data_IF_708700176726
#
_entry.id   IF_708700176726
#
_cell.length_a   1.000
_cell.length_b   1.000
_cell.length_c   1.000
_cell.angle_alpha   90.00
_cell.angle_beta   90.00
_cell.angle_gamma   90.00
#
_symmetry.space_group_name_H-M   'P 1'
#
loop_
_entity.id
_entity.type
_entity.pdbx_description
1 polymer ?
#
# COMPACT_ATOMS: atom_id res chain seq x y z
N UNK A 1 -28.36 -11.53 -14.91
CA UNK A 1 -29.21 -12.36 -14.30
C UNK A 1 -28.45 -12.94 -12.86
N UNK A 2 -29.09 -13.06 -12.08
CA UNK A 2 -28.57 -13.98 -10.97
C UNK A 2 -27.76 -15.27 -10.95
N UNK A 3 -26.81 -14.99 -10.63
CA UNK A 3 -25.98 -17.15 -11.17
C UNK A 3 -25.87 -17.93 -9.81
N UNK A 4 -27.13 -18.32 -9.59
CA UNK A 4 -26.96 -18.79 -8.33
C UNK A 4 -26.61 -19.90 -7.81
N UNK A 5 -26.39 -20.31 -9.41
CA UNK A 5 -26.21 -22.21 -9.24
C UNK A 5 -24.65 -21.86 -8.68
N UNK A 6 -23.66 -21.41 -8.82
CA UNK A 6 -22.44 -20.82 -8.30
C UNK A 6 -22.09 -20.21 -7.13
N UNK A 7 -22.82 -20.10 -6.42
CA UNK A 7 -23.23 -20.12 -5.18
C UNK A 7 -22.75 -21.36 -4.23
N UNK A 8 -21.61 -21.31 -3.47
CA UNK A 8 -21.35 -22.57 -2.63
C UNK A 8 -21.99 -23.51 -2.03
N UNK A 9 -21.87 -24.90 -2.15
CA UNK A 9 -22.96 -26.22 -2.04
C UNK A 9 -22.67 -25.29 -0.14
N UNK A 10 -22.17 -24.77 0.30
CA UNK A 10 -21.58 -24.77 2.05
C UNK A 10 -22.79 -23.85 2.30
N UNK A 11 -22.69 -22.80 1.98
CA UNK A 11 -23.86 -21.34 2.04
C UNK A 11 -25.30 -22.06 1.35
N UNK A 12 -25.69 -22.91 0.59
CA UNK A 12 -26.50 -23.50 0.10
C UNK A 12 -27.53 -24.11 0.62
N UNK A 13 -26.45 -25.13 1.70
CA UNK A 13 -26.93 -26.07 3.07
C UNK A 13 -27.43 -24.83 3.80
N UNK A 14 -27.10 -24.11 4.13
CA UNK A 14 -27.76 -23.29 5.41
C UNK A 14 -28.93 -22.93 5.16
N UNK A 15 -30.05 -22.91 6.43
CA UNK A 15 -31.48 -22.56 6.65
C UNK A 15 -31.11 -21.01 7.17
N UNK A 16 -30.67 -20.08 6.39
CA UNK A 16 -30.38 -18.77 7.01
C UNK A 16 -30.48 -17.60 5.83
N UNK A 17 -31.25 -17.87 4.78
CA UNK A 17 -31.78 -17.43 3.26
C UNK A 17 -32.90 -16.32 3.61
N UNK A 18 -32.75 -14.87 3.12
CA UNK A 18 -33.85 -14.49 2.67
C UNK A 18 -34.05 -14.02 1.42
N UNK A 19 -34.96 -13.63 1.34
CA UNK A 19 -35.31 -12.75 -0.36
C UNK A 19 -34.75 -11.61 0.03
N UNK A 20 -34.71 -10.07 -1.09
CA UNK A 20 -35.16 -8.89 -0.76
C UNK A 20 -35.60 -7.78 -1.98
N UNK A 21 -36.29 -6.80 -1.75
CA UNK A 21 -36.39 -5.90 -2.42
C UNK A 21 -36.23 -4.37 -2.43
N UNK A 22 -35.31 -4.02 -3.42
CA UNK A 22 -35.52 -2.42 -3.24
C UNK A 22 -36.82 -1.50 -3.39
N UNK A 23 -36.68 -0.65 -2.37
CA UNK A 23 -37.46 0.14 -2.09
C UNK A 23 -36.80 1.91 -1.61
N UNK A 24 -37.87 2.54 -2.22
CA UNK A 24 -36.91 3.94 -1.44
C UNK A 24 -37.34 4.43 -0.17
N UNK A 25 -36.46 4.68 0.81
CA UNK A 25 -36.53 4.78 2.29
C UNK A 25 -35.88 6.48 2.36
N UNK A 26 -36.83 7.38 2.55
CA UNK A 26 -36.24 8.69 2.95
C UNK A 26 -35.13 9.22 1.80
N UNK A 27 -35.88 8.80 1.05
CA UNK A 27 -34.86 9.54 -0.25
C UNK A 27 -33.81 8.79 -0.77
N UNK A 28 -33.47 7.60 -0.24
CA UNK A 28 -32.30 6.64 -0.34
C UNK A 28 -32.87 5.30 -1.30
N UNK A 29 -32.32 4.79 -2.26
CA UNK A 29 -32.89 3.02 -2.48
C UNK A 29 -32.21 2.27 -1.29
N UNK A 30 -32.51 1.54 -0.63
CA UNK A 30 -32.98 0.49 0.23
C UNK A 30 -32.98 -0.70 -0.01
N UNK A 31 -32.20 -2.14 0.07
CA UNK A 31 -31.99 -3.32 -0.13
C UNK A 31 -33.09 -3.71 1.14
N UNK A 32 -34.44 -4.00 1.18
CA UNK A 32 -35.36 -4.72 2.30
C UNK A 32 -35.53 -6.15 2.23
N UNK A 33 -34.66 -6.70 3.36
CA UNK A 33 -34.79 -8.53 3.61
C UNK A 33 -36.47 -8.65 4.09
N UNK A 34 -37.00 -9.48 3.10
CA UNK A 34 -38.60 -10.38 2.93
C UNK A 34 -38.02 -12.30 3.01
N UNK A 35 -38.95 -12.14 3.96
CA UNK A 35 -39.33 -13.56 4.75
C UNK A 35 -40.38 -13.97 3.55
N UNK A 36 -39.16 -15.47 2.53
CA UNK A 36 -39.68 -16.28 2.11
C UNK A 36 -40.86 -16.93 2.16
N UNK A 37 -41.38 -17.59 3.18
CA UNK A 37 -42.63 -17.66 3.74
C UNK A 37 -43.76 -16.62 3.90
N UNK A 38 -43.47 -15.86 4.02
CA UNK A 38 -45.20 -15.13 4.68
C UNK A 38 -44.66 -13.68 3.74
N UNK A 39 -44.22 -13.61 2.89
CA UNK A 39 -43.95 -12.05 1.77
C UNK A 39 -43.62 -10.62 2.58
N UNK A 40 -43.41 -10.96 3.99
CA UNK A 40 -43.31 -9.55 5.00
C UNK A 40 -41.88 -9.45 5.34
N UNK A 41 -41.71 -8.47 5.88
CA UNK A 41 -40.20 -7.97 6.26
C UNK A 41 -39.24 -9.37 7.45
N UNK A 42 -38.35 -9.77 6.63
CA UNK A 42 -37.37 -10.34 7.36
C UNK A 42 -36.90 -10.06 8.37
N UNK A 43 -35.85 -9.96 9.69
CA UNK A 43 -34.89 -9.33 10.31
C UNK A 43 -33.87 -10.43 10.17
N UNK A 44 -32.50 -9.65 9.78
CA UNK A 44 -31.56 -10.30 10.42
C UNK A 44 -30.84 -10.68 11.59
N UNK A 45 -32.07 -10.54 12.52
CA UNK A 45 -31.79 -11.64 13.84
C UNK A 45 -32.39 -12.33 14.66
N UNK A 46 -33.60 -13.00 13.74
CA UNK A 46 -34.26 -13.56 13.83
C UNK A 46 -34.35 -15.19 12.88
N UNK A 47 -33.68 -16.36 13.38
CA UNK A 47 -33.87 -17.16 12.63
C UNK A 47 -35.33 -17.80 12.09
N UNK A 48 -36.43 -17.14 12.36
CA UNK A 48 -37.84 -17.66 12.37
C UNK A 48 -37.97 -17.06 11.41
N UNK A 49 -37.65 -15.87 10.51
CA UNK A 49 -37.82 -15.24 9.49
C UNK A 49 -36.49 -15.78 8.37
N UNK A 50 -35.95 -16.73 8.34
CA UNK A 50 -34.94 -17.21 7.74
C UNK A 50 -35.44 -17.94 6.92
N UNK A 51 -35.05 -18.97 5.73
CA UNK A 51 -35.92 -20.23 4.95
C UNK A 51 -34.36 -20.61 4.34
N UNK A 52 -34.96 -22.02 3.99
CA UNK A 52 -33.70 -22.65 3.21
C UNK A 52 -33.39 -21.93 1.68
N UNK A 53 -32.24 -22.51 1.14
CA UNK A 53 -31.93 -21.35 -0.33
C UNK A 53 -32.88 -21.50 -1.57
N UNK A 54 -33.62 -23.00 -1.80
CA UNK A 54 -34.40 -23.52 -2.32
C UNK A 54 -35.35 -22.58 -2.05
N UNK A 55 -36.46 -22.58 -0.85
CA UNK A 55 -37.78 -21.78 -0.69
C UNK A 55 -37.29 -20.02 -1.16
N UNK A 56 -35.99 -19.62 -0.51
CA UNK A 56 -35.64 -18.56 -0.80
C UNK A 56 -35.46 -17.98 -2.30
N UNK A 57 -35.32 -18.63 -3.16
CA UNK A 57 -34.96 -18.63 -4.73
C UNK A 57 -36.67 -18.78 -5.16
N UNK A 58 -37.07 -19.75 -4.66
CA UNK A 58 -38.97 -19.88 -5.42
C UNK A 58 -39.88 -18.49 -5.02
N UNK A 59 -39.40 -18.10 -3.88
CA UNK A 59 -40.30 -17.01 -2.80
C UNK A 59 -39.79 -15.81 -4.10
N UNK A 60 -38.73 -15.56 -4.65
CA UNK A 60 -38.28 -14.35 -5.30
C UNK A 60 -39.23 -14.17 -6.32
N UNK A 61 -39.71 -14.77 -7.35
CA UNK A 61 -40.79 -14.52 -7.96
C UNK A 61 -41.42 -14.36 -7.54
N UNK A 62 -42.36 -15.40 -6.62
CA UNK A 62 -43.63 -15.34 -5.86
C UNK A 62 -43.82 -13.90 -5.17
N UNK A 63 -42.79 -13.13 -4.69
CA UNK A 63 -43.38 -12.13 -3.63
C UNK A 63 -42.79 -11.21 -4.68
N UNK A 64 -42.10 -10.75 -6.10
CA UNK A 64 -41.52 -10.25 -6.70
C UNK A 64 -40.53 -9.47 -6.13
N UNK A 65 -39.66 -10.56 -5.36
CA UNK A 65 -38.37 -9.40 -4.76
C UNK A 65 -37.32 -9.49 -6.09
N UNK A 66 -36.11 -8.33 -5.77
CA UNK A 66 -35.22 -8.35 -6.97
C UNK A 66 -33.84 -9.67 -6.69
N UNK A 67 -34.12 -10.21 -5.32
CA UNK A 67 -32.91 -11.45 -5.39
C UNK A 67 -33.09 -12.09 -3.99
N UNK A 68 -32.34 -13.27 -3.79
CA UNK A 68 -31.88 -14.01 -2.74
C UNK A 68 -30.33 -13.12 -1.30
N UNK A 69 -30.41 -12.71 -0.26
CA UNK A 69 -29.38 -12.87 0.27
C UNK A 69 -29.22 -13.60 1.68
N UNK A 70 -28.48 -13.67 2.14
CA UNK A 70 -27.58 -14.66 3.44
C UNK A 70 -27.71 -13.62 4.26
N UNK A 71 -27.73 -14.42 5.72
CA UNK A 71 -27.71 -13.64 6.73
C UNK A 71 -26.79 -14.14 7.60
N UNK A 72 -25.62 -13.24 8.63
CA UNK A 72 -24.75 -13.21 9.10
C UNK A 72 -25.18 -13.79 11.02
N UNK A 73 -25.70 -14.59 11.04
CA UNK A 73 -25.81 -15.31 12.56
C UNK A 73 -25.20 -14.69 13.94
N UNK A 74 -26.04 -15.23 14.58
CA UNK A 74 -25.80 -14.93 16.33
C UNK A 74 -24.55 -16.24 16.66
N UNK A 75 -24.36 -17.31 15.73
CA UNK A 75 -23.33 -18.01 15.72
C UNK A 75 -22.23 -17.81 15.58
N UNK A 76 -22.11 -16.80 14.36
CA UNK A 76 -20.65 -16.08 13.79
C UNK A 76 -19.82 -17.27 12.94
N UNK A 77 -21.09 -17.90 12.49
CA UNK A 77 -20.23 -19.01 11.45
C UNK A 77 -19.72 -18.72 10.07
N UNK A 78 -19.72 -17.33 9.81
CA UNK A 78 -19.28 -16.72 8.34
C UNK A 78 -19.07 -15.39 8.95
N UNK A 79 -18.20 -14.30 7.94
CA UNK A 79 -18.33 -12.99 8.17
C UNK A 79 -18.24 -12.45 6.57
N UNK A 80 -18.71 -11.38 6.20
CA UNK A 80 -19.22 -10.89 5.26
C UNK A 80 -18.24 -9.54 5.30
N UNK A 81 -17.37 -9.03 4.59
CA UNK A 81 -16.49 -8.22 3.63
C UNK A 81 -17.50 -7.38 2.50
N UNK A 82 -17.94 -6.62 2.73
CA UNK A 82 -18.57 -5.31 1.90
C UNK A 82 -17.60 -4.60 0.88
N UNK A 83 -17.64 -4.06 -0.29
CA UNK A 83 -16.82 -3.11 -0.50
C UNK A 83 -17.66 -2.27 -1.76
N UNK A 84 -17.98 -1.27 -1.36
CA UNK A 84 -18.89 -0.38 -2.17
C UNK A 84 -17.86 0.25 -3.41
N UNK A 85 -18.34 0.63 -4.67
CA UNK A 85 -18.12 1.70 -5.68
C UNK A 85 -16.22 1.08 -5.52
N UNK A 86 -16.02 -0.31 -5.45
CA UNK A 86 -14.44 -0.27 -5.69
C UNK A 86 -13.97 -1.30 -7.36
N UNK A 87 -15.45 -1.41 -7.88
CA UNK A 87 -14.88 -1.86 -9.62
C UNK A 87 -15.41 -0.28 -10.29
N UNK A 88 -14.45 -0.16 -11.31
CA UNK A 88 -14.83 0.88 -12.29
C UNK A 88 -14.46 0.43 -13.27
N UNK A 89 -15.91 0.53 -14.50
CA UNK A 89 -15.94 -0.40 -16.07
C UNK A 89 -15.35 -1.62 -15.60
N UNK A 90 -15.58 -2.46 -14.71
CA UNK A 90 -15.42 -3.87 -14.03
C UNK A 90 -14.19 -3.62 -13.53
N UNK A 91 -12.95 -2.94 -13.67
CA UNK A 91 -11.63 -3.11 -13.07
C UNK A 91 -11.92 -2.83 -11.42
N UNK A 92 -11.28 -3.62 -11.14
CA UNK A 92 -11.22 -3.40 -9.29
C UNK A 92 -9.68 -2.61 -9.03
N UNK A 93 -10.50 -1.43 -8.04
CA UNK A 93 -9.33 -0.57 -8.07
C UNK A 93 -8.15 -1.13 -7.26
N UNK A 94 -6.95 -1.05 -7.44
CA UNK A 94 -5.80 -1.13 -6.57
C UNK A 94 -5.72 -1.22 -5.75
N UNK A 95 -6.42 -0.16 -4.74
CA UNK A 95 -6.30 -0.50 -3.24
C UNK A 95 -7.32 -1.74 -2.75
N UNK A 96 -8.31 -2.16 -3.37
CA UNK A 96 -8.80 -3.42 -2.88
C UNK A 96 -7.71 -4.79 -3.80
N UNK A 97 -6.94 -4.46 -4.75
CA UNK A 97 -6.72 -5.76 -5.30
C UNK A 97 -5.66 -6.67 -4.51
N UNK A 98 -5.27 -6.48 -3.62
CA UNK A 98 -4.64 -7.03 -2.32
C UNK A 98 -5.76 -8.24 -1.40
N UNK A 99 -6.78 -8.23 -1.07
CA UNK A 99 -7.71 -8.45 -0.64
C UNK A 99 -8.44 -9.09 -1.28
N UNK A 100 -8.82 -9.14 -2.83
CA UNK A 100 -9.32 -10.48 -3.46
C UNK A 100 -8.23 -11.43 -3.47
N UNK A 101 -7.17 -10.95 -4.02
CA UNK A 101 -5.82 -12.06 -4.52
C UNK A 101 -5.26 -12.59 -2.96
N UNK A 102 -5.51 -12.24 -1.64
CA UNK A 102 -5.22 -13.01 -0.60
C UNK A 102 -6.21 -13.71 -0.05
N UNK A 103 -7.66 -12.95 -0.08
CA UNK A 103 -8.76 -13.77 0.24
C UNK A 103 -8.80 -15.32 0.17
N UNK A 104 -8.59 -15.76 -0.80
CA UNK A 104 -9.01 -17.27 -1.14
C UNK A 104 -10.50 -18.09 -0.33
N UNK A 105 -11.48 -16.61 -0.49
CA UNK A 105 -13.00 -17.36 -0.31
C UNK A 105 -13.81 -17.02 -1.70
N UNK A 106 -14.80 -17.14 -1.31
CA UNK A 106 -16.24 -16.77 -2.15
C UNK A 106 -16.48 -15.32 -2.94
N UNK A 107 -15.77 -14.91 -3.45
CA UNK A 107 -16.24 -13.68 -3.85
C UNK A 107 -17.22 -13.03 -5.16
N UNK A 108 -18.14 -12.37 -4.86
CA UNK A 108 -18.78 -12.30 -6.01
C UNK A 108 -19.17 -10.45 -6.30
N UNK A 109 -19.72 -10.38 -7.29
CA UNK A 109 -19.95 -8.88 -7.84
C UNK A 109 -21.48 -8.62 -7.11
N UNK A 110 -21.65 -7.34 -6.51
CA UNK A 110 -23.12 -6.93 -5.92
C UNK A 110 -23.92 -6.59 -6.88
N UNK A 111 -25.44 -6.88 -6.62
CA UNK A 111 -26.39 -6.53 -7.15
C UNK A 111 -26.18 -5.16 -7.87
N UNK A 112 -25.25 -3.79 -7.93
CA UNK A 112 -24.94 -2.73 -8.06
C UNK A 112 -24.03 -2.43 -9.68
N UNK A 113 -23.31 -3.81 -9.97
CA UNK A 113 -21.65 -4.05 -10.63
C UNK A 113 -20.84 -3.48 -10.15
N UNK A 114 -20.88 -2.79 -9.25
CA UNK A 114 -19.62 -1.58 -9.24
C UNK A 114 -19.07 -1.91 -7.60
N UNK A 115 -19.78 -2.83 -6.95
CA UNK A 115 -19.29 -3.18 -5.85
C UNK A 115 -18.72 -4.74 -5.89
N UNK A 116 -18.03 -5.24 -4.39
CA UNK A 116 -18.04 -6.82 -4.33
C UNK A 116 -18.33 -7.39 -2.79
N UNK A 117 -18.62 -8.15 -2.75
CA UNK A 117 -18.91 -8.70 -1.35
C UNK A 117 -17.67 -10.39 -1.41
N UNK A 118 -17.08 -10.59 -0.23
CA UNK A 118 -16.43 -11.54 0.01
C UNK A 118 -16.91 -12.17 1.37
N UNK A 119 -16.89 -13.47 0.72
CA UNK A 119 -17.95 -14.63 2.48
C UNK A 119 -16.98 -15.23 2.93
N UNK A 120 -16.38 -15.26 4.18
CA UNK A 120 -15.55 -16.20 4.35
C UNK A 120 -16.37 -17.48 5.90
N UNK A 121 -15.93 -18.19 5.72
CA UNK A 121 -16.06 -19.02 7.19
C UNK A 121 -15.26 -18.47 8.06
N UNK A 122 -15.80 -18.58 9.41
CA UNK A 122 -15.38 -17.83 10.43
C UNK A 122 -16.02 -16.43 11.36
N UNK A 123 -15.84 -16.07 12.18
CA UNK A 123 -16.01 -14.91 12.37
C UNK A 123 -15.10 -13.93 12.88
N UNK A 124 -15.43 -12.23 12.99
CA UNK A 124 -14.13 -11.46 13.40
C UNK A 124 -13.85 -11.71 14.19
N UNK A 125 -12.27 -11.05 14.75
CA UNK A 125 -11.97 -11.30 15.57
C UNK A 125 -12.86 -10.49 16.83
N UNK A 126 -13.01 -10.79 18.21
CA UNK A 126 -13.65 -10.66 19.38
C UNK A 126 -13.75 -9.31 19.82
N UNK A 127 -12.36 -8.63 19.65
CA UNK A 127 -12.25 -7.41 19.78
C UNK A 127 -12.81 -6.22 18.92
N UNK A 128 -12.94 -6.79 17.57
CA UNK A 128 -13.45 -6.12 16.44
C UNK A 128 -14.59 -5.49 16.07
N UNK A 129 -15.07 -5.05 17.10
CA UNK A 129 -16.87 -3.87 17.98
C UNK A 129 -16.89 -3.56 16.44
N UNK A 130 -16.24 -2.62 15.65
CA UNK A 130 -17.71 -1.85 14.47
C UNK A 130 -17.56 -3.01 13.31
N UNK A 131 -18.00 -2.48 12.76
CA UNK A 131 -18.42 -3.26 11.20
C UNK A 131 -18.86 -2.09 10.27
N UNK A 132 -18.43 -1.03 10.13
CA UNK A 132 -18.86 0.12 8.96
C UNK A 132 -17.51 1.14 8.86
N UNK A 133 -16.91 1.56 7.93
CA UNK A 133 -16.22 2.82 7.89
C UNK A 133 -16.19 3.78 6.28
N UNK A 134 -16.99 5.00 6.20
CA UNK A 134 -17.05 5.76 5.05
C UNK A 134 -15.29 5.58 4.86
N UNK A 135 -15.07 5.41 3.62
CA UNK A 135 -13.55 5.90 3.17
C UNK A 135 -13.55 7.28 2.14
N UNK A 136 -12.55 8.18 1.54
CA UNK A 136 -12.00 8.98 0.60
C UNK A 136 -12.77 8.49 -0.82
N UNK A 137 -13.24 9.51 -1.41
CA UNK A 137 -14.06 9.06 -2.56
C UNK A 137 -15.51 9.00 -2.43
N UNK A 138 -15.98 8.59 -0.61
CA UNK A 138 -17.59 8.47 -0.61
C UNK A 138 -18.14 7.06 -0.18
N UNK A 139 -16.72 5.77 -0.62
CA UNK A 139 -16.90 4.75 -0.73
C UNK A 139 -17.24 4.03 0.80
N UNK A 140 -17.61 3.18 0.62
CA UNK A 140 -17.32 2.70 2.15
C UNK A 140 -17.53 1.15 2.33
N UNK A 141 -16.44 0.62 3.35
CA UNK A 141 -16.65 -0.60 3.85
C UNK A 141 -17.48 -1.18 4.63
N UNK A 142 -17.92 -2.25 4.93
CA UNK A 142 -18.56 -2.73 5.84
C UNK A 142 -17.62 -4.52 6.11
N UNK A 143 -18.01 -4.93 7.47
CA UNK A 143 -17.76 -5.79 8.04
C UNK A 143 -18.92 -7.04 8.85
N UNK A 144 -18.98 -7.89 8.28
CA UNK A 144 -20.45 -8.13 9.93
C UNK A 144 -20.46 -9.50 9.94
N UNK A 145 -20.29 -10.22 11.07
CA UNK A 145 -19.70 -11.76 11.39
C UNK A 145 -21.29 -11.74 11.96
N UNK A 146 -22.27 -11.04 12.37
CA UNK A 146 -23.58 -11.39 12.60
C UNK A 146 -24.61 -9.76 12.66
N UNK A 147 -26.13 -10.23 12.75
CA UNK A 147 -26.79 -9.40 13.07
C UNK A 147 -27.26 -8.09 10.80
N UNK A 148 -26.76 -8.79 10.47
CA UNK A 148 -27.21 -8.30 9.22
C UNK A 148 -27.02 -9.64 8.19
N UNK A 149 -27.41 -9.36 6.94
CA UNK A 149 -27.26 -9.71 5.65
C UNK A 149 -26.72 -9.01 4.72
N UNK A 150 -26.33 -9.71 3.87
CA UNK A 150 -26.00 -9.73 2.10
C UNK A 150 -26.60 -10.14 1.54
N UNK A 151 -26.79 -8.99 0.65
CA UNK A 151 -27.44 -9.82 -1.01
C UNK A 151 -26.63 -10.28 -1.65
N UNK A 152 -27.26 -11.50 -2.13
CA UNK A 152 -26.18 -12.47 -3.05
C UNK A 152 -26.62 -12.40 -4.23
N UNK A 153 -25.74 -12.79 -5.21
CA UNK A 153 -25.75 -12.60 -6.75
C UNK A 153 -25.33 -13.66 -7.29
N UNK A 154 -24.63 -14.46 -7.05
CA UNK A 154 -23.76 -16.02 -7.88
C UNK A 154 -22.64 -15.56 -8.65
N UNK A 155 -22.23 -13.98 -8.96
CA UNK A 155 -21.56 -13.28 -9.74
C UNK A 155 -20.15 -13.73 -9.50
N UNK A 156 -20.22 -14.90 -9.40
CA UNK A 156 -18.22 -14.79 -9.32
C UNK A 156 -17.54 -13.80 -9.15
N UNK A 157 -16.57 -13.05 -9.06
CA UNK A 157 -15.40 -12.30 -9.35
C UNK A 157 -14.32 -13.25 -9.78
N UNK A 158 -13.71 -13.22 -10.61
CA UNK A 158 -12.35 -13.42 -11.01
C UNK A 158 -11.76 -14.77 -10.62
N UNK A 159 -13.42 -15.64 -10.52
CA UNK A 159 -12.73 -17.21 -10.40
C UNK A 159 -13.12 -17.77 -9.08
N UNK A 160 -13.02 -16.79 -8.26
CA UNK A 160 -12.88 -17.21 -6.90
C UNK A 160 -14.40 -17.52 -6.11
N UNK A 161 -14.91 -19.03 -6.68
CA UNK A 161 -16.01 -19.70 -5.86
C UNK A 161 -16.48 -20.55 -5.06
N UNK A 162 -15.00 -20.61 -4.20
CA UNK A 162 -14.91 -21.67 -3.42
C UNK A 162 -14.83 -20.91 -1.93
N UNK A 163 -15.70 -21.17 -0.64
CA UNK A 163 -15.74 -20.48 0.18
C UNK A 163 -14.46 -21.12 1.36
N UNK A 164 -14.20 -20.26 1.93
CA UNK A 164 -12.64 -20.54 2.92
C UNK A 164 -12.98 -19.71 4.57
N UNK A 165 -11.81 -20.38 5.06
CA UNK A 165 -11.33 -19.14 6.06
C UNK A 165 -10.21 -18.13 5.77
N UNK A 166 -10.24 -17.70 6.51
CA UNK A 166 -8.79 -16.90 6.01
C UNK A 166 -8.93 -15.58 7.37
N UNK A 167 -8.63 -15.96 8.92
CA UNK A 167 -8.47 -14.78 10.09
C UNK A 167 -7.50 -13.84 9.64
N UNK A 168 -6.21 -14.22 8.76
CA UNK A 168 -5.51 -13.53 9.03
C UNK A 168 -5.78 -12.33 7.53
N UNK A 169 -7.00 -12.45 6.42
CA UNK A 169 -6.87 -11.21 5.83
C UNK A 169 -8.25 -10.60 6.78
N UNK A 170 -9.02 -11.47 7.09
CA UNK A 170 -10.51 -10.38 7.73
C UNK A 170 -9.82 -9.47 8.70
N UNK A 171 -8.64 -10.02 9.42
CA UNK A 171 -8.37 -8.56 10.88
C UNK A 171 -7.39 -7.92 9.64
N UNK A 172 -6.52 -8.25 8.75
CA UNK A 172 -5.98 -7.48 8.32
C UNK A 172 -7.26 -6.11 7.82
N UNK A 173 -7.68 -7.10 6.77
CA UNK A 173 -8.87 -5.98 5.93
C UNK A 173 -10.02 -4.98 7.05
N UNK A 174 -9.81 -5.64 8.05
CA UNK A 174 -10.30 -4.30 9.87
C UNK A 174 -9.69 -3.50 10.01
N UNK A 175 -8.56 -3.86 10.01
CA UNK A 175 -7.30 -3.12 10.46
C UNK A 175 -7.14 -1.98 9.42
N UNK A 176 -6.97 -2.27 8.53
CA UNK A 176 -6.56 -1.59 7.29
C UNK A 176 -7.48 -0.17 6.61
N UNK A 177 -9.30 -0.97 6.68
CA UNK A 177 -10.69 -0.14 6.43
C UNK A 177 -11.17 0.54 7.73
N UNK A 178 -11.51 -0.35 8.86
CA UNK A 178 -12.92 -0.20 9.63
C UNK A 178 -12.11 0.35 10.98
N UNK A 179 -11.28 0.02 11.50
CA UNK A 179 -10.59 0.13 12.72
C UNK A 179 -9.19 0.14 12.86
N UNK A 180 -8.37 1.06 12.36
CA UNK A 180 -6.76 1.16 11.75
C UNK A 180 -6.43 1.49 13.22
N UNK A 181 -5.78 0.25 13.53
CA UNK A 181 -5.04 0.84 14.89
C UNK A 181 -4.18 1.97 14.69
N UNK A 182 -4.77 2.64 15.88
CA UNK A 182 -3.82 3.80 16.17
C UNK A 182 -2.51 3.62 16.13
N UNK A 183 -1.73 3.51 15.10
CA UNK A 183 -0.64 2.96 14.84
C UNK A 183 0.51 3.27 16.26
N UNK A 184 1.15 1.73 17.21
CA UNK A 184 1.83 2.08 17.75
C UNK A 184 3.26 2.67 17.44
N UNK A 185 3.31 3.89 17.20
CA UNK A 185 4.38 4.54 16.56
C UNK A 185 5.74 3.77 17.28
N UNK A 186 6.47 3.28 16.16
CA UNK A 186 8.05 3.01 16.93
C UNK A 186 8.02 4.47 17.23
N UNK A 187 7.91 4.71 18.93
CA UNK A 187 8.59 6.33 19.23
C UNK A 187 9.76 6.27 18.76
N UNK A 188 10.04 7.20 17.17
CA UNK A 188 11.10 7.13 16.80
C UNK A 188 12.28 7.64 17.92
N UNK A 189 11.77 8.38 19.00
CA UNK A 189 12.36 8.41 20.28
C UNK A 189 12.27 7.05 21.61
N UNK A 190 13.77 6.33 21.30
CA UNK A 190 13.69 5.47 22.29
C UNK A 190 13.71 4.28 22.00
N UNK A 191 14.49 3.84 20.52
CA UNK A 191 15.78 3.06 20.49
C UNK A 191 16.97 3.75 20.25
N UNK A 192 17.83 3.29 21.13
CA UNK A 192 19.31 4.06 21.42
C UNK A 192 20.10 3.48 19.66
N UNK A 193 20.80 4.20 19.29
CA UNK A 193 22.03 4.33 18.60
C UNK A 193 22.70 2.97 18.28
N UNK A 194 22.19 2.72 16.73
CA UNK A 194 22.81 1.59 15.74
C UNK A 194 23.37 2.24 14.77
N UNK A 195 24.32 2.94 14.83
CA UNK A 195 24.61 3.61 13.71
C UNK A 195 25.91 2.87 12.88
N UNK A 196 25.14 1.49 11.63
CA UNK A 196 25.47 1.09 11.09
C UNK A 196 27.02 1.44 10.18
N UNK A 197 26.99 2.99 10.08
CA UNK A 197 28.19 3.30 9.58
C UNK A 197 28.41 4.78 10.25
N UNK A 198 29.54 4.95 10.65
CA UNK A 198 29.92 5.82 11.36
C UNK A 198 29.53 7.68 11.18
N UNK A 199 28.75 7.65 10.77
CA UNK A 199 28.73 9.02 10.14
C UNK A 199 27.23 9.86 10.53
N UNK A 200 27.53 11.40 11.22
CA UNK A 200 26.34 11.86 11.57
C UNK A 200 25.46 12.57 10.35
N UNK A 201 24.23 12.49 10.60
CA UNK A 201 23.13 13.02 9.60
C UNK A 201 24.00 14.50 8.97
N UNK A 202 24.21 15.40 9.45
CA UNK A 202 24.32 16.51 9.21
C UNK A 202 25.67 16.22 8.37
N UNK A 203 26.68 15.44 8.69
CA UNK A 203 28.29 15.42 7.73
C UNK A 203 27.60 14.86 6.40
N UNK A 204 26.54 13.94 6.66
CA UNK A 204 26.25 12.94 5.27
C UNK A 204 25.47 14.38 4.81
N UNK A 205 24.82 15.37 4.91
CA UNK A 205 24.10 16.40 4.55
C UNK A 205 25.05 17.16 3.76
N UNK A 206 26.35 17.92 4.46
CA UNK A 206 27.74 18.57 3.75
C UNK A 206 27.84 17.77 2.41
N UNK A 207 27.99 16.17 2.75
CA UNK A 207 28.62 15.44 1.18
C UNK A 207 27.63 15.02 0.57
N UNK A 208 25.97 15.20 0.86
CA UNK A 208 25.00 15.37 0.08
C UNK A 208 24.93 16.75 -0.82
N UNK A 209 25.49 17.98 -0.73
CA UNK A 209 25.57 18.98 -1.16
C UNK A 209 26.60 19.43 -1.89
N UNK A 210 27.86 18.99 -1.63
CA UNK A 210 29.02 18.46 -2.51
C UNK A 210 29.13 17.55 -3.15
N UNK A 211 28.00 16.90 -3.80
CA UNK A 211 28.26 15.39 -5.13
C UNK A 211 27.81 16.35 -6.21
N UNK A 212 27.54 15.90 -7.00
CA UNK A 212 26.89 16.18 -8.61
C UNK A 212 25.71 16.49 -8.31
N UNK A 213 24.64 16.22 -7.30
CA UNK A 213 23.70 16.59 -7.37
C UNK A 213 22.92 17.51 -6.11
N UNK A 214 24.60 17.78 -5.85
CA UNK A 214 24.15 19.11 -4.81
C UNK A 214 23.17 20.06 -4.51
N UNK A 215 22.74 20.47 -5.48
CA UNK A 215 22.39 21.94 -6.19
C UNK A 215 20.97 21.16 -6.10
N UNK A 216 20.49 19.99 -7.22
CA UNK A 216 19.13 19.45 -7.03
C UNK A 216 18.71 19.20 -5.67
N UNK A 217 19.92 18.47 -4.64
CA UNK A 217 19.37 18.26 -3.31
C UNK A 217 19.20 19.70 -2.70
N UNK A 218 20.03 20.67 -2.70
CA UNK A 218 19.79 21.71 -1.99
C UNK A 218 18.17 22.72 -2.18
N UNK A 219 18.46 22.81 -3.33
CA UNK A 219 16.75 22.90 -3.92
C UNK A 219 15.82 22.29 -3.40
N UNK A 220 15.66 20.84 -3.39
CA UNK A 220 14.53 20.09 -2.94
C UNK A 220 14.55 20.17 -1.33
N UNK A 221 15.73 20.20 -0.79
CA UNK A 221 15.87 20.54 0.58
C UNK A 221 14.84 21.68 1.16
N UNK A 222 15.04 23.19 0.17
CA UNK A 222 14.64 24.57 0.39
C UNK A 222 13.21 24.21 0.44
N UNK A 223 12.69 23.00 0.00
CA UNK A 223 11.43 23.18 -0.64
C UNK A 223 10.66 23.46 -2.17
N UNK A 224 11.77 23.69 -2.74
CA UNK A 224 12.05 24.16 -4.38
C UNK A 224 11.08 23.14 -4.87
N UNK A 225 10.47 22.90 -5.96
CA UNK A 225 9.71 22.44 -6.85
C UNK A 225 9.55 22.25 -8.56
N UNK A 226 10.00 23.73 -8.45
CA UNK A 226 10.42 24.18 -10.22
C UNK A 226 10.80 23.30 -10.86
N UNK A 227 11.96 22.49 -10.48
CA UNK A 227 12.59 21.32 -11.50
C UNK A 227 11.34 20.27 -11.51
N UNK A 228 10.48 20.37 -11.05
CA UNK A 228 9.08 19.40 -11.22
C UNK A 228 7.95 20.03 -11.67
N UNK A 229 8.01 20.58 -12.01
CA UNK A 229 6.72 21.88 -12.79
C UNK A 229 5.87 22.16 -11.61
N UNK A 230 7.09 22.31 -10.17
CA UNK A 230 5.45 22.75 -9.24
C UNK A 230 4.64 21.24 -8.93
N UNK A 231 5.21 20.40 -9.19
CA UNK A 231 4.34 19.01 -8.16
C UNK A 231 5.37 19.13 -7.14
N UNK A 232 4.52 19.01 -5.98
CA UNK A 232 5.31 19.08 -4.95
C UNK A 232 5.24 17.21 -4.56
N UNK A 233 4.20 16.70 -5.08
CA UNK A 233 4.80 15.21 -4.79
C UNK A 233 5.63 14.34 -5.59
N UNK A 234 6.07 14.95 -7.35
CA UNK A 234 6.81 14.59 -7.88
C UNK A 234 8.64 14.86 -6.70
N UNK A 235 8.07 16.15 -6.38
CA UNK A 235 9.21 17.14 -5.68
C UNK A 235 9.64 15.70 -4.36
N UNK A 236 8.52 15.41 -3.22
CA UNK A 236 8.75 14.85 -2.39
C UNK A 236 9.68 13.66 -2.78
N UNK A 237 9.20 12.71 -3.87
CA UNK A 237 9.79 11.25 -4.34
C UNK A 237 11.17 11.78 -5.15
N UNK A 238 11.60 13.05 -5.84
CA UNK A 238 12.88 13.03 -5.86
C UNK A 238 13.91 13.18 -4.93
N UNK A 239 13.29 13.81 -3.56
CA UNK A 239 14.17 13.74 -2.39
C UNK A 239 14.33 12.69 -1.98
N UNK A 240 13.27 11.68 -2.12
CA UNK A 240 13.17 10.63 -1.35
C UNK A 240 13.95 9.63 -2.18
N UNK A 241 14.41 9.59 -3.12
CA UNK A 241 15.19 9.15 -4.42
C UNK A 241 16.75 9.04 -3.98
N UNK A 242 16.80 10.25 -3.65
CA UNK A 242 18.32 10.84 -3.37
C UNK A 242 18.71 10.31 -2.27
N UNK A 243 17.88 10.47 -1.26
CA UNK A 243 17.84 9.91 0.38
C UNK A 243 18.28 8.09 0.62
N UNK A 244 17.46 7.71 -0.74
CA UNK A 244 17.59 6.48 -0.36
C UNK A 244 18.99 5.69 -0.52
N UNK A 245 19.60 6.64 -1.64
CA UNK A 245 20.85 6.24 -2.08
C UNK A 245 21.88 6.65 -0.62
N UNK A 246 21.68 7.91 -0.24
CA UNK A 246 22.37 8.93 0.79
C UNK A 246 22.31 8.00 2.31
N UNK A 247 21.28 7.69 2.31
CA UNK A 247 20.98 6.84 4.00
C UNK A 247 21.58 5.45 3.72
N UNK A 248 21.78 4.67 2.35
CA UNK A 248 21.67 3.18 3.10
C UNK A 248 20.77 2.38 2.17
N UNK A 249 19.77 3.06 2.33
CA UNK A 249 18.30 2.82 2.13
C UNK A 249 17.90 2.62 3.44
N UNK A 250 18.33 3.09 4.58
CA UNK A 250 18.00 3.37 6.17
C UNK A 250 16.70 4.19 5.86
N UNK A 251 15.15 3.63 6.01
CA UNK A 251 13.69 4.16 5.81
C UNK A 251 13.57 5.14 7.14
N UNK A 252 14.15 4.98 8.36
CA UNK A 252 14.03 5.78 9.28
C UNK A 252 14.93 7.13 9.71
N UNK A 253 16.68 7.10 8.82
CA UNK A 253 17.01 8.25 8.79
C UNK A 253 16.74 9.08 7.57
N UNK A 254 15.90 8.37 6.32
CA UNK A 254 15.08 8.92 5.33
C UNK A 254 14.30 9.96 6.18
N UNK A 255 13.55 9.22 6.77
CA UNK A 255 12.20 10.23 7.15
C UNK A 255 12.64 11.21 7.49
N UNK A 256 13.67 11.59 9.23
CA UNK A 256 13.93 12.37 9.66
C UNK A 256 15.27 13.29 8.68
N UNK A 257 15.45 12.91 8.00
CA UNK A 257 16.38 14.01 7.29
C UNK A 257 15.14 15.05 6.24
N UNK A 258 14.20 13.90 5.72
CA UNK A 258 12.51 14.46 4.85
C UNK A 258 12.13 15.50 6.26
N UNK A 259 12.03 15.16 6.94
CA UNK A 259 11.31 16.13 7.90
C UNK A 259 12.04 17.45 8.24
N UNK A 260 13.14 17.62 8.15
CA UNK A 260 13.97 18.66 7.94
C UNK A 260 14.16 19.49 6.61
N UNK A 261 13.41 19.28 5.87
CA UNK A 261 13.12 19.42 4.34
C UNK A 261 12.04 20.85 4.49
N UNK A 262 11.66 21.98 3.17
CA UNK A 262 11.10 22.64 3.26
C UNK A 262 9.75 21.85 2.41
N UNK A 263 9.69 20.60 1.83
CA UNK A 263 8.67 19.81 1.14
C UNK A 263 8.08 19.70 2.39
N UNK A 264 7.91 19.31 3.64
CA UNK A 264 7.80 18.78 4.77
C UNK A 264 5.97 19.81 5.16
N UNK A 265 5.07 19.05 5.26
CA UNK A 265 3.74 18.87 5.29
C UNK A 265 2.72 18.01 5.67
N UNK A 266 1.93 18.08 6.21
CA UNK A 266 0.83 17.52 6.72
C UNK A 266 0.23 16.07 6.21
N UNK A 267 0.34 16.24 4.99
CA UNK A 267 0.41 15.41 3.76
C UNK A 267 1.51 14.48 4.14
N UNK A 268 2.26 14.30 4.55
CA UNK A 268 3.40 13.90 4.98
C UNK A 268 3.11 12.50 5.93
N UNK A 269 2.03 12.91 6.50
CA UNK A 269 1.51 11.87 7.92
C UNK A 269 0.83 11.42 7.67
N UNK A 270 -0.10 12.27 6.81
CA UNK A 270 -1.42 11.83 5.91
C UNK A 270 -1.38 10.13 5.88
N UNK A 271 -2.79 9.57 6.18
CA UNK A 271 -2.55 8.09 6.03
C UNK A 271 -3.22 7.58 4.77
N UNK A 272 -2.36 6.38 4.35
CA UNK A 272 -2.63 6.20 2.86
C UNK A 272 -3.02 4.36 3.00
N UNK A 273 -3.81 3.84 3.09
CA UNK A 273 -4.19 2.47 3.55
C UNK A 273 -3.68 2.00 4.95
N UNK A 274 -2.71 0.65 4.91
CA UNK A 274 -2.10 0.56 5.92
C UNK A 274 -1.12 1.50 6.74
N UNK A 275 -0.62 2.53 6.22
CA UNK A 275 0.68 3.33 6.40
C UNK A 275 0.66 4.95 5.69
N UNK A 276 1.99 5.84 6.38
CA UNK A 276 1.36 7.09 6.04
C UNK A 276 1.97 7.41 4.22
N UNK A 277 1.56 8.57 3.77
CA UNK A 277 2.32 8.67 2.16
C UNK A 277 3.44 9.24 2.04
N UNK A 278 4.38 9.21 3.31
CA UNK A 278 5.66 9.55 3.69
C UNK A 278 6.38 7.80 3.68
N UNK A 279 5.66 7.42 4.06
CA UNK A 279 6.08 6.10 4.47
C UNK A 279 6.45 5.07 2.80
N UNK A 280 5.50 5.11 2.41
CA UNK A 280 5.25 4.60 0.83
C UNK A 280 5.92 5.79 -0.31
N UNK A 281 6.12 6.81 0.31
CA UNK A 281 6.89 7.74 -0.59
C UNK A 281 8.71 7.13 -0.40
N UNK A 282 9.00 6.89 0.71
CA UNK A 282 10.20 6.01 1.05
C UNK A 282 10.50 4.71 0.72
N UNK A 283 9.32 3.86 0.82
CA UNK A 283 9.09 2.79 0.77
C UNK A 283 9.28 2.46 -1.34
N UNK A 284 8.83 3.16 -1.92
CA UNK A 284 9.08 3.25 -3.23
C UNK A 284 10.13 3.62 -3.68
N UNK A 285 11.03 4.63 -3.00
CA UNK A 285 12.19 5.50 -3.38
C UNK A 285 13.31 3.98 -2.79
N UNK A 286 13.11 3.09 -1.89
CA UNK A 286 13.95 2.57 -1.87
C UNK A 286 14.17 1.06 -2.65
N UNK A 287 12.84 1.08 -3.11
CA UNK A 287 12.27 -0.14 -4.41
C UNK A 287 13.16 0.21 -5.34
N UNK A 288 13.13 1.63 -5.75
CA UNK A 288 13.84 2.00 -7.15
C UNK A 288 15.01 2.45 -7.46
N UNK A 289 15.58 2.32 -6.02
CA UNK A 289 17.28 2.02 -5.50
C UNK A 289 17.81 1.41 -5.88
N UNK A 290 18.37 1.33 -6.60
CA UNK A 290 19.52 0.30 -7.34
C UNK A 290 21.06 0.51 -6.78
N UNK A 291 21.93 1.32 -6.54
CA UNK A 291 23.40 1.37 -5.89
C UNK A 291 22.68 2.08 -4.45
N UNK A 292 23.85 2.24 -3.50
CA UNK A 292 23.94 3.22 -1.96
C UNK A 292 25.32 3.60 -1.98
N UNK A 293 24.95 5.02 -1.27
CA UNK A 293 26.41 5.61 -0.64
C UNK A 293 27.13 4.65 0.16
N UNK A 294 28.35 4.21 -0.22
CA UNK A 294 29.17 3.60 0.53
C UNK A 294 30.62 4.76 0.95
N UNK A 295 30.43 4.97 1.99
CA UNK A 295 31.63 6.07 2.56
C UNK A 295 32.96 5.09 1.73
N UNK A 296 33.92 5.71 0.96
CA UNK A 296 35.35 5.15 1.03
C UNK A 296 36.11 5.24 2.03
N UNK A 297 36.58 3.94 2.64
CA UNK A 297 37.45 4.17 3.54
C UNK A 297 38.72 4.73 3.44
N UNK A 298 39.45 5.07 4.46
CA UNK A 298 40.33 6.14 4.56
C UNK A 298 41.18 5.01 4.72
N UNK A 299 42.10 4.42 2.97
CA UNK A 299 42.69 3.62 2.87
C UNK A 299 43.58 3.36 3.86
N UNK A 300 43.34 2.18 4.52
CA UNK A 300 44.51 1.89 6.05
C UNK A 300 45.98 1.94 5.68
N UNK A 301 46.55 2.65 6.35
CA UNK A 301 47.98 3.25 6.20
C UNK A 301 48.48 2.13 5.01
N UNK A 302 49.21 1.84 4.21
CA UNK A 302 50.41 1.00 3.48
C UNK A 302 51.87 0.93 4.83
N UNK A 303 51.29 -0.65 5.51
CA UNK A 303 52.89 -0.53 5.76
C UNK A 303 53.89 -0.23 5.32
N UNK A 304 54.28 0.37 5.98
CA UNK A 304 55.94 0.94 5.63
C UNK A 304 57.08 -0.10 5.17
N UNK A 305 57.41 -0.05 3.69
CA UNK A 305 58.57 -0.74 3.11
C UNK A 305 59.27 -1.04 4.48
N UNK A 306 60.43 -1.94 4.32
CA UNK A 306 61.85 -1.73 5.41
C UNK A 306 62.36 -1.37 4.48
N UNK A 307 63.03 -0.28 5.01
CA UNK A 307 64.43 0.35 4.19
C UNK A 307 65.48 -0.78 4.35
N UNK A 308 65.76 -1.36 2.88
CA UNK A 308 67.10 -2.45 2.76
C UNK A 308 67.91 -1.64 1.76
N UNK A 309 68.91 -1.26 2.51
CA UNK A 309 69.94 -0.52 2.13
C UNK A 309 71.02 -1.93 0.87
N UNK A 310 70.95 -1.42 -0.19
CA UNK A 310 72.38 -1.63 -0.50
C UNK A 310 72.65 -1.09 -2.11
N UNK A 311 73.62 -1.16 -2.00
CA UNK A 311 74.66 -0.04 -3.34
C UNK A 311 74.69 -0.65 -4.70
N UNK A 312 75.19 0.02 -5.60
CA UNK A 312 75.95 -0.33 -7.21
C UNK A 312 75.27 -0.37 -7.82
N UNK A 313 75.71 -0.07 -9.22
CA UNK A 313 76.46 1.07 -9.89
C UNK A 313 76.10 1.34 -11.25
N UNK A 314 76.63 2.63 -11.45
CA UNK A 314 77.11 3.25 -12.91
C UNK A 314 76.85 2.76 -14.26
N UNK A 315 76.81 3.70 -15.43
CA UNK A 315 76.97 4.86 -15.72
C UNK A 315 77.00 5.70 -17.07
N UNK A 316 76.94 7.22 -16.99
CA UNK A 316 77.17 7.69 -18.05
C UNK A 316 75.88 7.99 -19.28
N UNK A 317 74.83 9.09 -19.33
CA UNK A 317 75.39 10.22 -19.88
C UNK A 317 75.11 9.83 -21.64
N UNK A 318 74.25 10.95 -22.58
CA UNK A 318 74.51 12.38 -23.04
C UNK A 318 73.67 12.99 -23.69
N UNK A 319 73.27 13.93 -23.06
CA UNK A 319 73.25 15.75 -23.58
C UNK A 319 71.56 15.53 -24.87
N UNK A 320 70.94 16.86 -25.28
CA UNK A 320 70.05 17.53 -25.23
C UNK A 320 69.27 18.07 -26.42
N UNK A 321 68.52 19.52 -26.36
CA UNK A 321 67.98 20.26 -25.04
C UNK A 321 66.94 20.63 -25.49
N UNK A 322 65.97 21.44 -24.80
CA UNK A 322 64.12 21.95 -24.87
C UNK A 322 63.46 22.07 -24.26
N UNK A 323 63.66 23.61 -23.59
CA UNK A 323 62.07 23.47 -22.32
C UNK A 323 61.12 24.59 -23.00
N UNK A 324 59.88 24.48 -22.62
CA UNK A 324 59.01 25.35 -22.43
C UNK A 324 58.22 24.79 -21.61
N UNK A 325 57.44 25.07 -20.73
CA UNK A 325 56.48 24.93 -20.00
C UNK A 325 54.66 24.41 -20.47
N UNK A 326 53.47 23.38 -19.91
CA UNK A 326 53.27 23.93 -18.82
C UNK A 326 52.03 22.89 -18.34
N UNK A 327 52.04 23.00 -17.47
CA UNK A 327 51.22 21.61 -16.58
C UNK A 327 50.18 20.85 -17.50
N UNK A 328 50.45 19.31 -16.95
CA UNK A 328 49.53 18.41 -17.40
C UNK A 328 48.98 18.09 -16.00
N UNK A 329 47.66 18.35 -16.36
CA UNK A 329 46.77 18.26 -15.07
C UNK A 329 46.50 16.72 -14.88
N UNK A 330 46.20 16.90 -13.47
CA UNK A 330 46.01 14.54 -13.22
C UNK A 330 44.74 14.31 -14.02
N UNK A 331 44.73 13.14 -14.29
CA UNK A 331 43.14 12.80 -14.93
C UNK A 331 42.01 12.63 -14.12
N UNK A 332 41.10 13.14 -14.40
CA UNK A 332 39.68 13.11 -13.43
C UNK A 332 39.49 11.83 -13.38
N UNK A 333 39.39 11.74 -11.74
CA UNK A 333 38.82 10.75 -11.27
C UNK A 333 37.38 10.53 -11.27
N UNK A 334 36.62 9.31 -11.94
CA UNK A 334 34.94 9.12 -12.01
C UNK A 334 34.79 9.14 -11.19
N UNK A 335 33.80 10.35 -10.84
CA UNK A 335 33.47 10.88 -9.74
C UNK A 335 31.97 9.90 -9.67
N UNK A 336 31.60 8.62 -8.66
CA UNK A 336 30.27 8.09 -8.37
C UNK A 336 29.13 9.11 -8.52
N UNK A 337 28.22 8.91 -8.85
CA UNK A 337 27.33 9.80 -8.73
C UNK A 337 25.75 8.74 -9.09
N UNK A 338 24.69 9.36 -8.94
CA UNK A 338 23.54 8.56 -9.59
C UNK A 338 23.26 8.99 -10.79
N UNK A 339 22.68 8.00 -11.81
CA UNK A 339 22.03 8.14 -12.58
C UNK A 339 21.64 9.81 -13.25
N UNK A 340 21.51 10.18 -14.73
CA UNK A 340 20.76 11.47 -14.39
C UNK A 340 19.10 10.75 -14.59
N UNK A 341 18.25 11.99 -13.97
CA UNK A 341 16.95 12.01 -13.76
C UNK A 341 16.33 12.77 -14.69
N UNK A 342 16.74 12.92 -16.12
CA UNK A 342 16.14 13.15 -17.06
C UNK A 342 15.11 12.16 -17.78
N UNK A 343 13.84 12.68 -18.28
CA UNK A 343 13.04 11.95 -19.05
C UNK A 343 11.63 11.28 -18.20
N UNK A 344 11.56 11.31 -16.54
CA UNK A 344 10.66 11.17 -16.45
C UNK A 344 9.36 11.68 -16.18
N UNK A 345 8.70 12.05 -17.57
CA UNK A 345 7.27 12.37 -17.59
C UNK A 345 6.34 11.81 -16.80
N UNK A 346 5.09 12.55 -16.07
CA UNK A 346 4.32 11.88 -15.46
C UNK A 346 3.01 12.34 -16.26
N UNK A 347 1.96 11.70 -16.73
CA UNK A 347 0.81 11.91 -17.52
C UNK A 347 0.11 12.61 -16.31
N UNK A 348 -0.89 13.26 -17.19
CA UNK A 348 -1.51 14.04 -16.33
C UNK A 348 -2.78 13.43 -15.66
N UNK A 349 -2.93 11.51 -15.45
CA UNK A 349 -3.41 10.38 -14.60
C UNK A 349 -2.18 9.97 -13.85
N UNK A 350 -1.01 10.43 -13.16
CA UNK A 350 -0.01 10.07 -12.67
C UNK A 350 0.91 9.02 -13.02
N UNK A 351 1.20 8.77 -13.98
CA UNK A 351 2.08 7.37 -14.12
C UNK A 351 3.06 8.16 -15.28
N UNK A 352 4.13 7.24 -14.45
CA UNK A 352 5.13 8.01 -14.99
C UNK A 352 5.82 7.27 -16.55
#
# INVERSE_FOLDING_TARGET
MASLENVPAELRAEARWVCWRREERNGKATKLPVDAHTGRMAKSTDPATWATFEDAVAAVGRWRCDGVGFVFGPDRTYTGLDLDHVLVDGALDAEYRWVVEQAGTYTEVSPSGDGLHLIFRGSKPDWAQRSRKGQPGGRVVEMYDRDRYFTVTGAVFEGHDAISENPDVVERAYRTWIEPEAAAQPALSAAGTSSSNGMDDDALLERMYASRSGDAIRALMAGDCSAQGGDRSAADMALCSHLAFWCGRDAGRMDRIFRRSGLMRDKWDSRRGGTTYGAQTIERAIAGCTDVYRPRDRRAERPSRPQNKNACSTVTRREQRGVSDDDAAPKEATTEGAPSVEGWYVDERGRL
#
